data_IF_295243485173
#
_entry.id   IF_295243485173
#
_cell.length_a   1.000
_cell.length_b   1.000
_cell.length_c   1.000
_cell.angle_alpha   90.00
_cell.angle_beta   90.00
_cell.angle_gamma   90.00
#
_symmetry.space_group_name_H-M   'P 1'
#
loop_
_entity.id
_entity.type
_entity.pdbx_description
1 polymer ?
#
# COMPACT_ATOMS: atom_id res chain seq x y z
N UNK A 1 9.20 25.21 39.15
CA UNK A 1 10.64 24.38 38.12
C UNK A 1 9.41 23.10 38.21
N UNK A 2 9.50 22.93 36.76
CA UNK A 2 9.81 21.22 36.38
C UNK A 2 10.36 20.97 35.43
N UNK A 3 11.54 20.24 35.77
CA UNK A 3 12.05 18.78 36.09
C UNK A 3 11.55 17.71 34.84
N UNK A 4 12.77 17.16 34.13
CA UNK A 4 13.11 16.62 32.83
C UNK A 4 13.48 17.34 31.87
N UNK A 5 14.74 17.41 31.49
CA UNK A 5 15.15 17.84 30.44
C UNK A 5 15.89 16.96 29.53
N UNK A 6 15.53 15.71 29.49
CA UNK A 6 16.11 14.36 28.73
C UNK A 6 14.73 13.83 27.46
N UNK A 7 13.72 14.78 27.10
CA UNK A 7 12.57 14.67 26.20
C UNK A 7 12.91 15.02 25.02
N UNK A 8 13.44 15.08 23.96
CA UNK A 8 13.49 15.33 22.46
C UNK A 8 12.00 15.48 21.90
N UNK A 9 11.52 16.63 22.02
CA UNK A 9 10.49 16.54 21.26
C UNK A 9 10.59 16.55 20.14
N UNK A 10 10.39 15.51 19.28
CA UNK A 10 9.85 15.37 18.06
C UNK A 10 8.89 16.18 17.01
N UNK A 11 9.26 17.36 16.27
CA UNK A 11 8.44 18.26 15.84
C UNK A 11 7.60 17.59 14.37
N UNK A 12 6.67 16.35 15.39
CA UNK A 12 5.57 15.69 14.75
C UNK A 12 4.26 15.90 14.75
N UNK A 13 3.57 17.17 15.17
CA UNK A 13 2.31 18.07 15.26
C UNK A 13 1.57 19.05 14.61
N UNK A 14 2.53 19.68 13.46
CA UNK A 14 1.91 20.50 12.64
C UNK A 14 0.88 19.47 11.52
N UNK A 15 -0.24 19.19 11.42
CA UNK A 15 -0.94 19.04 10.14
C UNK A 15 -0.82 20.45 9.26
N UNK A 16 -0.21 20.49 8.82
CA UNK A 16 0.25 21.44 8.10
C UNK A 16 -1.15 20.42 6.64
N UNK A 17 -2.09 21.56 6.68
CA UNK A 17 -2.94 21.07 5.26
C UNK A 17 -1.77 21.38 4.19
N UNK A 18 -1.91 20.12 3.52
CA UNK A 18 -1.30 20.26 2.35
C UNK A 18 -1.93 20.78 1.33
N UNK A 19 -1.28 21.89 0.37
CA UNK A 19 -2.60 22.42 -0.08
C UNK A 19 -3.27 21.97 -0.77
N UNK A 20 -4.89 22.36 -1.25
CA UNK A 20 -5.91 22.20 -0.94
C UNK A 20 -6.04 20.97 -3.13
N UNK A 21 -4.83 21.44 -3.54
CA UNK A 21 -5.04 20.35 -4.99
C UNK A 21 -3.89 19.55 -4.45
N UNK A 22 -2.46 19.54 -3.82
CA UNK A 22 -0.87 19.25 -3.97
C UNK A 22 -1.48 17.14 -4.34
N UNK A 23 -2.52 16.84 -3.60
CA UNK A 23 -2.95 15.26 -3.43
C UNK A 23 -3.50 14.98 -4.21
N UNK A 24 -4.13 15.41 -5.34
CA UNK A 24 -4.73 15.87 -6.98
C UNK A 24 -4.07 15.34 -8.00
N UNK A 25 -2.78 15.70 -7.89
CA UNK A 25 -1.72 15.01 -8.95
C UNK A 25 -0.74 13.58 -8.63
N UNK A 26 -1.43 12.40 -9.09
CA UNK A 26 -1.13 11.07 -9.58
C UNK A 26 0.77 11.26 -9.06
N UNK A 27 1.48 12.23 -9.70
CA UNK A 27 2.62 12.46 -9.77
C UNK A 27 3.35 12.79 -8.28
N UNK A 28 2.69 13.55 -7.66
CA UNK A 28 2.92 13.69 -5.91
C UNK A 28 2.73 12.48 -5.42
N UNK A 29 1.54 11.60 -5.59
CA UNK A 29 1.35 11.00 -5.01
C UNK A 29 2.66 9.51 -5.09
N UNK A 30 2.83 9.44 -6.68
CA UNK A 30 3.78 8.22 -7.04
C UNK A 30 5.11 8.65 -6.45
N UNK A 31 5.27 10.42 -6.11
CA UNK A 31 6.70 10.81 -5.39
C UNK A 31 6.65 9.97 -3.80
N UNK A 32 5.85 10.01 -3.12
CA UNK A 32 4.92 9.79 -1.88
C UNK A 32 5.28 8.14 -1.66
N UNK A 33 4.86 7.71 -2.48
CA UNK A 33 5.25 6.21 -2.25
C UNK A 33 6.47 5.67 -2.91
N UNK A 34 7.22 6.43 -3.26
CA UNK A 34 8.52 6.34 -3.83
C UNK A 34 9.84 6.39 -2.28
N UNK A 35 9.21 7.77 -1.92
CA UNK A 35 9.99 7.83 -0.61
C UNK A 35 9.51 6.43 0.64
N UNK A 36 8.29 6.60 0.35
CA UNK A 36 7.94 5.30 1.21
C UNK A 36 8.21 4.08 1.08
N UNK A 37 7.98 3.36 -0.52
CA UNK A 37 9.65 2.12 -0.61
C UNK A 37 10.77 1.89 -0.16
N UNK A 38 11.95 3.29 -0.38
CA UNK A 38 12.79 3.63 0.12
C UNK A 38 12.57 3.76 1.79
N UNK A 39 12.20 3.80 2.30
CA UNK A 39 11.99 3.73 3.95
C UNK A 39 11.71 2.41 4.36
N UNK A 40 11.07 1.99 4.10
CA UNK A 40 10.22 0.93 4.02
C UNK A 40 11.14 -0.60 3.30
N UNK A 41 12.27 -0.27 2.51
CA UNK A 41 12.72 -1.44 2.15
C UNK A 41 11.68 -2.22 1.45
N UNK A 42 10.58 -1.91 0.32
CA UNK A 42 9.64 -2.00 -0.18
C UNK A 42 10.49 -2.49 -2.08
N UNK A 43 10.69 -3.54 -2.03
CA UNK A 43 11.33 -3.65 -3.22
C UNK A 43 10.73 -4.46 -4.27
N UNK A 44 9.49 -5.32 -4.07
CA UNK A 44 8.53 -5.93 -5.03
C UNK A 44 7.39 -5.47 -4.61
N UNK A 45 6.09 -5.92 -5.87
CA UNK A 45 4.63 -5.49 -5.53
C UNK A 45 4.01 -6.19 -4.82
N UNK A 46 4.39 -7.30 -4.38
CA UNK A 46 4.38 -8.32 -3.10
C UNK A 46 4.63 -7.13 -1.58
N UNK A 47 6.08 -6.74 -1.56
CA UNK A 47 6.30 -6.41 -0.44
C UNK A 47 5.33 -5.36 0.30
N UNK A 48 4.17 -4.55 -0.88
CA UNK A 48 3.34 -3.39 -0.18
C UNK A 48 2.25 -4.13 0.33
N UNK A 49 1.76 -5.53 0.31
CA UNK A 49 1.09 -6.20 1.08
C UNK A 49 1.20 -6.33 2.73
N UNK A 50 2.39 -6.14 3.46
CA UNK A 50 3.19 -6.20 4.25
C UNK A 50 2.77 -4.76 4.93
N UNK A 51 2.93 -4.14 4.37
CA UNK A 51 2.21 -2.11 4.93
C UNK A 51 1.29 -2.14 5.33
N UNK A 52 0.56 -1.71 6.48
CA UNK A 52 -0.05 -1.34 7.17
C UNK A 52 -0.89 0.03 7.14
N UNK A 53 -1.96 -0.09 7.06
CA UNK A 53 -2.72 1.23 6.69
C UNK A 53 -2.13 2.49 8.02
N UNK A 54 -2.27 1.93 9.12
CA UNK A 54 -1.50 2.92 10.08
C UNK A 54 -0.13 3.73 10.16
N UNK A 55 0.78 2.95 9.16
CA UNK A 55 1.75 3.16 8.97
C UNK A 55 1.71 4.06 7.44
N UNK A 56 0.88 4.07 6.96
CA UNK A 56 0.70 5.20 5.83
C UNK A 56 -0.18 6.55 6.44
N UNK A 57 -0.95 6.22 7.15
CA UNK A 57 -1.45 7.42 7.88
C UNK A 57 -0.69 7.91 8.73
N UNK A 58 0.04 7.62 9.39
CA UNK A 58 1.71 7.93 10.04
C UNK A 58 2.33 8.55 9.81
N UNK A 59 2.73 8.28 7.98
CA UNK A 59 3.69 9.28 6.83
C UNK A 59 3.05 10.51 6.63
N UNK A 60 1.60 10.15 6.74
CA UNK A 60 0.94 11.77 6.30
C UNK A 60 0.57 11.18 4.70
N UNK A 61 -0.20 10.04 4.14
CA UNK A 61 -0.56 9.71 3.29
C UNK A 61 -1.95 9.67 3.35
N UNK A 62 -2.90 9.50 4.68
CA UNK A 62 -4.18 9.85 4.29
C UNK A 62 -4.84 10.84 3.36
N UNK A 63 -4.51 11.38 3.17
CA UNK A 63 -5.12 12.42 2.02
C UNK A 63 -5.25 11.65 0.95
N UNK A 64 -4.32 10.71 0.52
CA UNK A 64 -3.91 9.83 -0.65
C UNK A 64 -5.23 8.56 -0.49
N UNK A 65 -4.99 7.93 0.70
CA UNK A 65 -6.00 6.89 1.28
C UNK A 65 -7.52 7.33 0.96
N UNK A 66 -8.05 8.90 1.26
CA UNK A 66 -9.36 8.79 1.06
C UNK A 66 -9.93 9.15 -0.44
N UNK A 67 -8.75 9.21 -1.48
CA UNK A 67 -8.74 9.07 -2.72
C UNK A 67 -9.39 7.97 -3.48
N UNK A 68 -9.14 6.68 -2.79
CA UNK A 68 -9.12 5.59 -3.49
C UNK A 68 -10.21 5.02 -2.25
N UNK A 69 -10.88 3.86 -3.16
CA UNK A 69 -11.91 2.71 -2.49
C UNK A 69 -11.05 1.83 -1.94
N UNK A 70 -9.69 1.23 -2.29
CA UNK A 70 -8.97 0.73 -1.24
C UNK A 70 -7.62 1.03 -1.84
N UNK A 71 -6.22 0.67 -0.87
CA UNK A 71 -5.21 0.61 -0.92
C UNK A 71 -4.60 -0.10 -2.18
N UNK A 72 -5.23 -1.50 -2.21
CA UNK A 72 -4.58 -1.67 -3.88
C UNK A 72 -5.12 -0.78 -5.35
N UNK A 73 -6.21 0.29 -4.87
CA UNK A 73 -6.63 1.01 -5.89
C UNK A 73 -5.50 2.22 -6.02
N UNK A 74 -5.57 2.47 -4.63
CA UNK A 74 -4.39 3.45 -4.84
C UNK A 74 -3.03 2.94 -5.29
N UNK A 75 -2.44 1.65 -5.09
CA UNK A 75 -1.34 1.35 -6.13
C UNK A 75 -1.48 0.89 -7.47
N UNK A 76 -2.62 0.64 -7.80
CA UNK A 76 -3.00 0.58 -9.28
C UNK A 76 -3.10 1.90 -10.09
N UNK A 77 -3.34 3.10 -9.20
CA UNK A 77 -3.19 4.33 -10.00
C UNK A 77 -2.18 5.34 -10.06
N UNK A 78 -1.29 4.78 -9.06
CA UNK A 78 0.15 5.34 -8.85
C UNK A 78 1.01 4.37 -9.59
N UNK A 79 0.86 3.17 -9.67
CA UNK A 79 1.92 2.31 -10.78
C UNK A 79 0.71 1.30 -11.44
N UNK A 80 0.52 2.25 -12.39
CA UNK A 80 0.04 1.46 -13.88
C UNK A 80 0.87 0.07 -14.24
N UNK A 81 2.07 1.13 -14.45
CA UNK A 81 2.96 -0.06 -15.00
C UNK A 81 2.73 -1.80 -14.65
N UNK A 82 2.58 -1.56 -12.97
CA UNK A 82 2.69 -2.72 -12.07
C UNK A 82 1.53 -4.15 -12.34
N UNK A 83 1.79 -5.19 -11.98
CA UNK A 83 0.41 -6.20 -12.39
C UNK A 83 0.25 -6.72 -10.72
N UNK A 84 -1.00 -5.46 -10.33
CA UNK A 84 -1.15 -5.87 -8.83
C UNK A 84 -1.83 -7.04 -8.60
N UNK A 85 -1.37 -8.41 -9.17
CA UNK A 85 -2.48 -9.74 -8.49
C UNK A 85 -2.96 -9.24 -7.07
N UNK A 86 -3.87 -8.86 -6.86
CA UNK A 86 -4.84 -9.03 -5.80
C UNK A 86 -4.56 -10.17 -4.66
N UNK A 87 -3.82 -11.49 -4.72
CA UNK A 87 -3.22 -12.16 -4.26
C UNK A 87 -2.25 -12.64 -3.49
N UNK A 88 -1.03 -11.83 -4.51
CA UNK A 88 0.01 -11.89 -3.30
C UNK A 88 0.51 -9.98 -2.59
N UNK A 89 -0.54 -9.30 -2.51
CA UNK A 89 -0.70 -8.25 -2.18
C UNK A 89 -1.68 -8.40 -1.24
N UNK A 90 -3.02 -9.06 -1.05
CA UNK A 90 -3.57 -9.05 0.11
C UNK A 90 -3.01 -9.69 1.43
N UNK A 91 -2.43 -9.47 2.62
CA UNK A 91 -2.35 -10.31 3.82
C UNK A 91 -3.66 -10.87 4.21
N UNK A 92 -5.21 -10.28 4.08
CA UNK A 92 -6.01 -10.62 4.18
C UNK A 92 -7.26 -10.67 2.80
N UNK A 93 -7.58 -12.15 2.71
CA UNK A 93 -8.15 -12.14 1.69
C UNK A 93 -10.17 -11.66 2.24
N UNK A 94 -11.07 -11.34 0.87
CA UNK A 94 -12.64 -10.90 1.74
C UNK A 94 -12.96 -12.03 2.56
N UNK A 95 -13.92 -11.93 3.33
CA UNK A 95 -14.91 -12.80 3.89
C UNK A 95 -15.53 -13.72 2.48
N UNK A 96 -15.72 -15.09 2.35
CA UNK A 96 -16.11 -15.73 1.49
C UNK A 96 -15.29 -15.76 0.14
N UNK A 97 -13.96 -14.95 -0.07
CA UNK A 97 -13.03 -15.14 -0.94
C UNK A 97 -13.12 -16.78 -1.69
N UNK A 98 -12.60 -17.76 -0.69
CA UNK A 98 -12.58 -19.04 -1.30
C UNK A 98 -13.97 -19.50 -1.53
N UNK A 99 -14.91 -19.09 -1.03
CA UNK A 99 -16.36 -19.97 -1.33
C UNK A 99 -16.94 -19.44 -2.95
N UNK A 100 -16.21 -18.49 -3.82
CA UNK A 100 -15.96 -18.33 -4.97
C UNK A 100 -15.07 -18.99 -5.85
N UNK A 101 -15.36 -20.12 -7.04
CA UNK A 101 -14.58 -20.74 -7.52
C UNK A 101 -13.82 -20.30 -8.90
N UNK A 102 -14.37 -19.38 -9.36
CA UNK A 102 -13.57 -18.26 -10.16
C UNK A 102 -12.27 -18.20 -9.66
N UNK A 103 -12.37 -17.53 -7.97
CA UNK A 103 -10.94 -16.89 -7.11
C UNK A 103 -10.31 -18.41 -7.04
N UNK A 104 -10.78 -18.96 -6.62
CA UNK A 104 -9.90 -20.50 -6.79
C UNK A 104 -9.27 -21.06 -8.31
N UNK A 105 -10.20 -20.61 -9.13
CA UNK A 105 -9.01 -20.86 -10.37
C UNK A 105 -8.05 -20.06 -10.12
N UNK A 106 -8.75 -19.23 -10.72
CA UNK A 106 -7.89 -18.18 -10.92
C UNK A 106 -6.10 -17.81 -10.22
N UNK A 107 -6.69 -18.48 -8.83
CA UNK A 107 -5.27 -18.70 -7.52
C UNK A 107 -4.64 -19.75 -8.07
N UNK A 108 -5.10 -20.78 -8.96
CA UNK A 108 -4.35 -22.11 -9.30
C UNK A 108 -3.09 -21.68 -10.71
N UNK A 109 -4.05 -21.05 -11.28
CA UNK A 109 -3.93 -20.94 -12.51
C UNK A 109 -2.44 -20.00 -12.45
N UNK A 110 -2.75 -19.03 -11.24
CA UNK A 110 -1.38 -17.73 -11.37
C UNK A 110 -0.34 -18.80 -11.01
N UNK A 111 -0.33 -19.94 -9.80
CA UNK A 111 0.30 -20.81 -9.38
C UNK A 111 0.84 -21.49 -10.74
N UNK A 112 -0.19 -21.86 -11.06
CA UNK A 112 0.69 -22.69 -12.44
C UNK A 112 1.82 -21.78 -13.06
N UNK A 113 1.30 -20.74 -13.21
CA UNK A 113 2.35 -20.06 -14.28
C UNK A 113 3.96 -19.77 -13.37
N UNK A 114 3.45 -19.20 -11.99
CA UNK A 114 4.79 -18.92 -11.19
C UNK A 114 5.80 -20.14 -10.45
N UNK A 115 5.57 -21.53 -10.84
CA UNK A 115 5.81 -22.82 -10.88
C UNK A 115 6.16 -23.19 -11.82
N UNK A 116 5.89 -23.03 -12.88
CA UNK A 116 6.08 -23.54 -14.69
C UNK A 116 5.26 -24.92 -14.42
N UNK A 117 3.88 -25.33 -13.46
CA UNK A 117 3.22 -26.28 -14.05
C UNK A 117 2.39 -26.87 -14.87
N UNK A 118 3.50 -27.32 -16.02
CA UNK A 118 2.60 -28.06 -16.98
C UNK A 118 1.74 -28.80 -16.22
N UNK A 119 0.78 -28.48 -17.34
CA UNK A 119 -0.69 -29.96 -17.33
C UNK A 119 -0.15 -31.25 -17.37
N UNK A 120 -0.33 -32.35 -16.46
CA UNK A 120 -0.11 -33.66 -17.13
C UNK A 120 -1.04 -34.39 -18.66
#
# INVERSE_FOLDING_TARGET
>A
EAIYPEYEWKPGTVRTRAANNHWKDVANQRKFFDELSKKFNIQTPGDWGSVQYEQIENEGGYPILKQYSSFLDTLKAVYPEHDWNSVEIRTRLPNNYWKNTNNQRKFFDELAVKYNIQKP
#
